data_IF_737114245642
#
_entry.id   IF_737114245642
#
_cell.length_a   1.000
_cell.length_b   1.000
_cell.length_c   1.000
_cell.angle_alpha   90.00
_cell.angle_beta   90.00
_cell.angle_gamma   90.00
#
_symmetry.space_group_name_H-M   'P 1'
#
loop_
_entity.id
_entity.type
_entity.pdbx_description
1 polymer ?
#
# COMPACT_ATOMS: atom_id res chain seq x y z
N UNK A 1 7.06 10.47 15.08
CA UNK A 1 6.22 9.71 15.83
C UNK A 1 6.99 7.95 15.09
N UNK A 2 7.69 7.63 15.97
CA UNK A 2 8.49 6.30 15.55
C UNK A 2 7.66 5.49 16.30
N UNK A 3 7.11 4.52 15.41
CA UNK A 3 6.46 3.32 15.44
C UNK A 3 6.35 2.12 14.64
N UNK A 4 6.97 1.42 14.26
CA UNK A 4 7.32 0.17 12.93
C UNK A 4 5.87 -0.25 13.49
N UNK A 5 4.50 -0.47 13.08
CA UNK A 5 3.64 -0.78 13.15
C UNK A 5 3.26 -2.40 12.26
N UNK A 6 3.63 -3.66 12.95
CA UNK A 6 3.82 -4.70 12.88
C UNK A 6 3.02 -5.43 12.65
N UNK A 7 2.43 -6.06 12.01
CA UNK A 7 0.88 -6.75 11.70
C UNK A 7 1.33 -8.39 11.51
N UNK A 8 0.92 -8.75 13.00
CA UNK A 8 0.65 -10.18 13.14
C UNK A 8 -0.61 -10.79 12.54
N UNK A 9 -1.03 -11.61 11.55
CA UNK A 9 -1.52 -12.81 10.92
C UNK A 9 -1.74 -14.08 10.84
N UNK A 10 -2.56 -14.76 10.97
CA UNK A 10 -2.06 -16.29 10.96
C UNK A 10 -2.51 -16.65 9.42
N UNK A 11 -2.25 -17.71 8.16
CA UNK A 11 -3.05 -18.36 7.49
C UNK A 11 -3.00 -19.55 7.67
N UNK A 12 -4.09 -20.05 8.31
CA UNK A 12 -3.94 -21.86 8.54
C UNK A 12 -2.97 -22.06 9.69
N UNK A 13 -1.87 -22.70 9.36
CA UNK A 13 -0.93 -22.93 10.80
C UNK A 13 0.52 -22.06 10.68
N UNK A 14 0.37 -21.06 9.41
CA UNK A 14 1.22 -20.43 9.07
C UNK A 14 1.20 -18.99 9.66
N UNK A 15 2.53 -18.80 10.55
CA UNK A 15 2.49 -17.30 11.57
C UNK A 15 3.11 -16.37 10.01
N UNK A 16 2.42 -15.19 10.26
CA UNK A 16 3.12 -13.82 9.13
C UNK A 16 2.96 -13.15 9.92
N UNK A 17 3.93 -11.94 9.44
CA UNK A 17 4.33 -10.68 9.90
C UNK A 17 4.75 -9.62 8.64
N UNK A 18 3.65 -8.91 8.74
CA UNK A 18 3.62 -7.52 7.60
C UNK A 18 4.42 -6.55 8.46
N UNK A 19 5.69 -6.57 7.98
CA UNK A 19 6.52 -5.21 8.61
C UNK A 19 6.22 -4.38 7.77
N UNK A 20 6.23 -2.77 8.80
CA UNK A 20 6.16 -1.69 7.92
C UNK A 20 7.83 -0.93 7.71
N UNK A 21 8.05 -0.87 6.54
CA UNK A 21 9.50 0.11 6.54
C UNK A 21 8.92 1.44 6.13
N UNK A 22 7.77 2.03 6.04
CA UNK A 22 7.64 3.44 6.14
C UNK A 22 6.49 3.35 4.90
N UNK A 23 6.82 4.65 4.31
CA UNK A 23 5.74 5.28 3.21
C UNK A 23 6.13 6.41 2.08
N UNK A 24 5.85 6.62 1.06
CA UNK A 24 6.06 7.68 0.18
C UNK A 24 5.19 8.12 0.09
N UNK A 25 4.94 9.71 -0.30
CA UNK A 25 3.46 10.05 -1.28
C UNK A 25 3.98 10.95 -2.64
N UNK A 26 3.60 10.48 -3.86
CA UNK A 26 4.32 10.38 -4.75
C UNK A 26 2.99 10.76 -5.67
N UNK A 27 3.30 11.86 -7.13
CA UNK A 27 2.47 11.77 -7.66
C UNK A 27 1.64 10.79 -8.60
N UNK A 28 0.61 10.78 -8.53
CA UNK A 28 -0.76 9.41 -8.76
C UNK A 28 -0.33 9.00 -10.02
N UNK A 29 0.01 9.92 -10.98
CA UNK A 29 0.44 9.67 -12.49
C UNK A 29 2.06 8.98 -12.75
N UNK A 30 2.60 8.99 -11.45
CA UNK A 30 4.01 7.87 -11.66
C UNK A 30 3.71 6.65 -11.41
N UNK A 31 2.53 6.48 -10.94
CA UNK A 31 1.97 4.93 -10.35
C UNK A 31 1.21 4.35 -11.20
N UNK A 32 -0.33 5.06 -11.82
CA UNK A 32 -0.74 4.45 -12.70
C UNK A 32 -0.68 4.89 -13.89
N UNK A 33 -0.62 3.74 -14.53
CA UNK A 33 0.13 3.29 -16.47
C UNK A 33 -0.76 2.97 -16.77
N UNK A 34 -0.66 3.12 -18.30
CA UNK A 34 -1.91 2.36 -19.07
C UNK A 34 -3.43 2.54 -19.08
N UNK A 35 -3.52 3.50 -18.52
CA UNK A 35 -4.88 4.40 -18.61
C UNK A 35 -5.46 5.56 -18.76
N UNK A 36 -6.71 5.97 -19.01
CA UNK A 36 -6.74 7.33 -19.17
C UNK A 36 -6.74 8.36 -18.09
N UNK A 37 -5.96 9.24 -18.19
CA UNK A 37 -6.19 10.20 -16.92
C UNK A 37 -7.39 10.33 -15.75
N UNK A 38 -8.23 10.89 -17.30
CA UNK A 38 -9.63 11.27 -16.60
C UNK A 38 -10.19 9.72 -15.97
N UNK A 39 -10.25 8.95 -16.82
CA UNK A 39 -11.06 7.29 -16.27
C UNK A 39 -10.11 6.78 -14.44
N UNK A 40 -9.08 6.71 -14.14
CA UNK A 40 -8.22 6.54 -13.24
C UNK A 40 -8.55 7.94 -11.87
N UNK A 41 -8.51 9.19 -12.52
CA UNK A 41 -8.79 9.85 -11.43
C UNK A 41 -9.90 10.03 -10.91
N UNK A 42 -11.14 9.70 -11.54
CA UNK A 42 -12.32 9.66 -11.41
C UNK A 42 -12.42 8.38 -10.15
N UNK A 43 -12.05 7.28 -10.57
CA UNK A 43 -12.15 6.15 -10.11
C UNK A 43 -11.07 6.28 -8.24
N UNK A 44 -10.10 7.33 -8.15
CA UNK A 44 -9.38 7.85 -7.41
C UNK A 44 -10.88 8.63 -6.12
N UNK A 45 -10.94 9.63 -6.64
CA UNK A 45 -11.70 10.16 -6.30
C UNK A 45 -13.59 9.89 -5.15
N UNK A 46 -13.66 8.34 -6.38
CA UNK A 46 -14.98 8.05 -5.82
C UNK A 46 -14.91 6.97 -4.93
N UNK A 47 -13.48 6.92 -4.17
CA UNK A 47 -13.01 5.72 -3.65
C UNK A 47 -12.57 6.80 -2.24
N UNK A 48 -12.27 8.34 -2.04
CA UNK A 48 -11.92 8.70 -1.25
C UNK A 48 -10.25 8.58 -1.19
N UNK A 49 -9.58 8.62 -2.30
CA UNK A 49 -8.10 8.61 -2.94
C UNK A 49 -7.96 10.45 -3.25
N UNK A 50 -7.28 10.50 -3.45
CA UNK A 50 -6.36 11.86 -3.82
C UNK A 50 -6.26 11.66 -5.27
N UNK A 51 -6.88 12.59 -6.46
CA UNK A 51 -6.60 12.38 -7.77
C UNK A 51 -5.29 12.95 -7.81
N UNK A 52 -4.47 13.84 -7.03
CA UNK A 52 -3.25 13.93 -7.52
C UNK A 52 -1.92 13.24 -6.63
N UNK A 53 -1.93 12.67 -5.65
CA UNK A 53 -1.16 11.76 -5.42
C UNK A 53 -1.43 10.47 -4.24
N UNK A 54 -0.39 9.54 -4.10
CA UNK A 54 -0.53 8.11 -3.80
C UNK A 54 0.22 8.09 -2.93
N UNK A 55 -0.12 7.65 -1.83
CA UNK A 55 1.12 6.71 -0.31
C UNK A 55 1.42 5.89 -1.04
N UNK A 56 2.37 5.30 -1.30
CA UNK A 56 3.20 3.84 -1.78
C UNK A 56 3.71 3.53 -0.12
N UNK A 57 3.31 2.47 0.15
CA UNK A 57 3.67 1.38 1.23
C UNK A 57 4.71 0.61 1.12
N UNK A 58 5.98 0.70 2.01
CA UNK A 58 6.66 -0.15 1.25
C UNK A 58 6.78 -1.02 2.70
N UNK A 59 6.20 -2.62 1.98
CA UNK A 59 6.23 -3.49 3.73
C UNK A 59 6.88 -4.76 2.94
N UNK A 60 7.36 -5.40 4.12
CA UNK A 60 7.91 -6.90 3.96
C UNK A 60 7.14 -8.05 3.85
N UNK A 61 7.25 -9.03 4.19
CA UNK A 61 6.52 -10.05 4.38
C UNK A 61 6.90 -10.70 4.95
N UNK A 62 7.03 -11.34 6.52
CA UNK A 62 7.93 -12.46 7.28
C UNK A 62 6.76 -13.27 7.35
N UNK A 63 7.38 -14.77 6.96
CA UNK A 63 6.76 -16.07 7.13
C UNK A 63 7.89 -16.98 7.46
N UNK A 64 6.87 -17.69 8.94
CA UNK A 64 7.49 -18.48 9.32
C UNK A 64 6.76 -20.22 9.23
N UNK A 65 7.46 -20.46 8.36
CA UNK A 65 7.05 -21.79 7.39
C UNK A 65 7.25 -23.55 8.40
N UNK A 66 7.25 -23.48 9.63
CA UNK A 66 8.01 -24.57 10.30
C UNK A 66 9.56 -24.55 10.75
#
# INVERSE_FOLDING_TARGET
MNGTANYHFRVGAIECVALSDGSEVTPAEDVVRGIPSEQWRQALVERGYSPTEATVYFNCLYIQAG
#
